data_IF_758545742245
#
_entry.id   IF_758545742245
#
_cell.length_a   1.000
_cell.length_b   1.000
_cell.length_c   1.000
_cell.angle_alpha   90.00
_cell.angle_beta   90.00
_cell.angle_gamma   90.00
#
_symmetry.space_group_name_H-M   'P 1'
#
loop_
_entity.id
_entity.type
_entity.pdbx_description
1 polymer ?
#
# COMPACT_ATOMS: atom_id res chain seq x y z
N UNK A 1 13.34 3.78 -3.06
CA UNK A 1 12.34 4.67 -2.10
C UNK A 1 11.48 4.97 -2.88
N UNK A 2 10.01 5.56 -2.86
CA UNK A 2 9.16 5.93 -3.81
C UNK A 2 8.27 6.69 -2.34
N UNK A 3 7.90 7.93 -2.64
CA UNK A 3 6.94 8.67 -1.71
C UNK A 3 6.43 9.64 -2.43
N UNK A 4 4.97 9.78 -2.37
CA UNK A 4 3.90 10.20 -2.94
C UNK A 4 2.88 11.33 -2.12
N UNK A 5 2.22 12.27 -2.31
CA UNK A 5 1.81 13.20 -1.25
C UNK A 5 0.65 14.18 -2.54
N UNK A 6 -0.20 14.65 -1.85
CA UNK A 6 -0.92 15.30 -2.78
C UNK A 6 0.15 16.91 -3.40
N UNK A 7 0.61 17.54 -2.19
CA UNK A 7 1.67 18.65 -2.44
C UNK A 7 2.88 18.51 -1.76
N UNK A 8 3.64 18.95 -2.02
CA UNK A 8 4.68 19.31 -0.94
C UNK A 8 4.93 19.21 0.18
N UNK A 9 3.76 20.07 0.51
CA UNK A 9 3.82 20.50 2.44
C UNK A 9 3.09 19.46 2.74
N UNK A 10 2.52 18.19 2.06
CA UNK A 10 2.28 16.75 2.81
C UNK A 10 3.07 15.60 2.23
N UNK A 11 4.76 16.29 2.15
CA UNK A 11 5.49 14.82 1.77
C UNK A 11 5.90 15.42 3.34
N UNK A 12 5.89 13.58 3.56
CA UNK A 12 6.45 13.42 5.46
C UNK A 12 8.56 13.14 4.72
N UNK A 13 9.21 13.20 5.53
CA UNK A 13 10.61 12.83 6.12
C UNK A 13 11.14 12.60 4.34
N UNK A 14 11.33 13.95 3.54
CA UNK A 14 11.95 14.11 2.62
C UNK A 14 13.22 14.32 2.67
N UNK A 15 13.53 14.93 3.57
CA UNK A 15 14.75 15.65 3.66
C UNK A 15 15.71 14.87 4.69
N UNK A 16 15.23 13.39 5.53
CA UNK A 16 15.69 12.56 6.31
C UNK A 16 16.00 11.35 5.11
N UNK A 17 15.15 11.07 4.43
CA UNK A 17 15.99 10.49 3.23
C UNK A 17 16.30 10.09 2.42
N UNK A 18 16.58 12.02 1.49
CA UNK A 18 17.90 11.94 1.24
C UNK A 18 19.02 12.06 1.89
N UNK A 19 19.02 11.88 3.19
CA UNK A 19 20.52 11.72 4.19
C UNK A 19 20.69 10.09 4.24
N UNK A 20 19.96 9.29 3.99
CA UNK A 20 20.33 7.37 3.91
C UNK A 20 21.34 7.41 2.53
N UNK A 21 22.51 6.71 2.63
CA UNK A 21 23.11 6.13 1.90
C UNK A 21 22.69 5.18 0.74
N UNK A 22 23.22 5.13 -0.48
CA UNK A 22 22.55 4.02 -1.11
C UNK A 22 21.49 3.96 -1.56
N UNK A 23 20.33 5.23 -1.21
CA UNK A 23 18.76 5.24 -1.42
C UNK A 23 18.37 5.90 -2.40
N UNK A 24 17.97 5.39 -3.32
CA UNK A 24 17.26 5.67 -4.60
C UNK A 24 16.14 6.34 -4.40
N UNK A 25 15.86 7.86 -4.05
CA UNK A 25 14.18 8.46 -3.77
C UNK A 25 14.05 8.73 -4.89
N UNK A 26 12.80 8.59 -5.15
CA UNK A 26 11.64 8.93 -6.08
C UNK A 26 10.30 9.48 -5.41
N UNK A 27 10.28 11.03 -5.93
CA UNK A 27 9.07 11.63 -5.10
C UNK A 27 8.23 11.93 -6.41
N UNK A 28 6.10 11.89 -5.73
CA UNK A 28 5.57 12.21 -6.77
C UNK A 28 4.36 13.52 -5.97
N UNK A 29 4.13 14.00 -6.43
CA UNK A 29 2.96 14.78 -6.01
C UNK A 29 1.95 14.97 -7.15
N UNK A 30 0.57 15.09 -6.68
CA UNK A 30 -0.66 15.13 -7.47
C UNK A 30 -0.18 16.08 -8.18
N UNK A 31 -0.09 17.47 -7.42
CA UNK A 31 -0.16 19.16 -8.08
C UNK A 31 1.38 19.06 -8.81
N UNK A 32 2.04 18.39 -8.62
CA UNK A 32 4.12 18.75 -9.53
C UNK A 32 4.49 19.47 -8.88
N UNK A 33 4.18 19.62 -7.44
CA UNK A 33 5.07 21.18 -6.60
C UNK A 33 6.12 20.52 -6.02
N UNK A 34 6.22 19.08 -6.11
CA UNK A 34 7.86 18.33 -5.74
C UNK A 34 7.19 17.36 -6.59
N UNK A 35 9.23 16.87 -7.56
CA UNK A 35 9.39 15.70 -7.86
C UNK A 35 8.41 15.46 -8.84
N UNK A 36 7.81 14.10 -9.26
CA UNK A 36 6.86 13.61 -10.24
C UNK A 36 5.78 14.66 -10.52
N UNK A 37 5.42 14.76 -11.46
CA UNK A 37 3.54 15.55 -11.46
C UNK A 37 2.93 14.25 -11.71
N UNK A 38 2.51 13.71 -10.74
CA UNK A 38 0.95 12.72 -10.95
C UNK A 38 1.09 11.89 -9.77
N UNK A 39 0.92 10.20 -9.96
CA UNK A 39 0.74 9.66 -8.42
C UNK A 39 1.95 8.55 -8.65
N UNK A 40 2.33 8.31 -7.07
CA UNK A 40 3.71 6.88 -7.23
C UNK A 40 3.34 6.13 -7.86
N UNK A 41 2.52 5.99 -7.81
CA UNK A 41 2.20 4.23 -8.98
C UNK A 41 2.35 4.73 -10.46
N UNK A 42 2.37 5.57 -10.77
CA UNK A 42 3.09 5.80 -12.57
C UNK A 42 4.43 5.81 -12.24
N UNK A 43 5.29 5.69 -11.19
CA UNK A 43 6.78 5.56 -11.25
C UNK A 43 6.90 4.29 -11.28
N UNK A 44 6.30 3.71 -10.32
CA UNK A 44 6.45 2.31 -9.83
C UNK A 44 5.93 1.79 -11.27
N UNK A 45 4.98 1.90 -11.85
CA UNK A 45 4.88 1.01 -13.14
C UNK A 45 5.59 0.78 -14.06
N UNK A 46 6.64 2.51 -14.40
CA UNK A 46 7.78 2.36 -15.17
C UNK A 46 8.75 2.06 -14.76
N UNK A 47 9.35 1.91 -13.25
CA UNK A 47 10.24 1.32 -12.74
C UNK A 47 10.42 -0.37 -13.01
N UNK A 48 9.40 -0.96 -13.00
CA UNK A 48 9.24 -2.55 -13.44
C UNK A 48 8.55 -2.53 -14.60
N UNK A 49 8.45 -2.04 -15.58
CA UNK A 49 8.08 -2.31 -16.99
C UNK A 49 9.16 -1.78 -17.78
N UNK A 50 10.27 -0.90 -17.56
CA UNK A 50 12.10 -0.83 -17.92
C UNK A 50 12.72 -2.08 -17.27
N UNK A 51 12.60 -2.56 -16.08
CA UNK A 51 13.13 -3.29 -15.89
C UNK A 51 12.65 -4.74 -15.27
N UNK A 52 11.96 -5.68 -16.44
CA UNK A 52 11.01 -6.98 -16.11
C UNK A 52 11.76 -8.42 -15.64
N UNK A 53 13.03 -8.07 -15.70
CA UNK A 53 14.21 -9.21 -15.42
C UNK A 53 14.60 -8.63 -13.90
N UNK A 54 14.17 -8.15 -13.16
CA UNK A 54 15.00 -7.46 -11.90
C UNK A 54 13.58 -8.37 -10.84
N UNK A 55 14.74 -9.43 -9.92
CA UNK A 55 14.18 -9.78 -8.59
C UNK A 55 13.80 -8.48 -7.48
N UNK A 56 13.16 -8.16 -7.29
CA UNK A 56 12.98 -7.19 -6.18
C UNK A 56 11.02 -7.99 -5.90
N UNK A 57 11.35 -7.11 -3.91
CA UNK A 57 10.24 -7.53 -3.61
C UNK A 57 9.68 -5.70 -3.00
N UNK A 58 8.46 -5.60 -3.49
CA UNK A 58 7.90 -4.28 -2.94
C UNK A 58 6.89 -4.51 -2.27
N UNK A 59 7.20 -3.06 -0.99
CA UNK A 59 6.94 -3.07 0.10
C UNK A 59 5.88 -1.62 -0.23
N UNK A 60 4.37 -1.97 0.22
CA UNK A 60 3.74 -0.99 0.00
C UNK A 60 2.87 -0.44 1.34
N UNK A 61 2.81 0.55 1.27
CA UNK A 61 2.35 1.66 3.03
C UNK A 61 1.14 2.77 2.32
N UNK A 62 -0.11 2.59 2.88
CA UNK A 62 -0.55 4.06 2.08
C UNK A 62 -1.83 3.92 2.19
N UNK A 63 -2.80 4.96 1.58
CA UNK A 63 -4.26 4.30 1.05
C UNK A 63 -4.67 3.04 0.09
N UNK A 64 -5.90 2.61 0.95
CA UNK A 64 -5.67 1.30 0.09
C UNK A 64 -6.14 1.13 -1.34
N UNK A 65 -6.55 2.18 -1.58
CA UNK A 65 -6.68 2.44 -3.40
C UNK A 65 -5.45 2.36 -3.89
N UNK A 66 -4.35 3.25 -3.29
CA UNK A 66 -3.06 3.27 -3.85
C UNK A 66 -2.48 1.32 -3.72
N UNK A 67 -2.71 0.95 -2.70
CA UNK A 67 -2.26 -0.13 -2.30
C UNK A 67 -2.68 -1.20 -3.64
N UNK A 68 -4.01 -1.12 -3.43
CA UNK A 68 -4.69 -1.82 -4.66
C UNK A 68 -4.14 -1.81 -5.54
N UNK A 69 -3.60 -0.89 -6.27
CA UNK A 69 -3.05 -0.05 -7.77
C UNK A 69 -1.90 -1.14 -7.67
N UNK A 70 -0.32 -0.82 -6.48
CA UNK A 70 0.76 -1.49 -6.30
C UNK A 70 0.33 -3.09 -6.44
N UNK A 71 -0.77 -3.49 -5.78
CA UNK A 71 -0.87 -5.26 -6.07
C UNK A 71 -1.50 -5.63 -7.40
N UNK A 72 -2.18 -4.78 -8.00
CA UNK A 72 -2.64 -4.72 -9.46
C UNK A 72 -1.41 -5.13 -10.71
N UNK A 73 -0.49 -4.13 -10.78
CA UNK A 73 1.26 -3.78 -11.16
C UNK A 73 1.63 -5.04 -10.98
N UNK A 74 2.02 -5.41 -9.70
CA UNK A 74 2.94 -6.68 -9.10
C UNK A 74 2.49 -8.21 -9.47
N UNK A 75 0.85 -7.78 -9.50
CA UNK A 75 -0.20 -9.27 -10.14
C UNK A 75 0.32 -9.18 -12.04
N UNK A 76 0.55 -8.24 -12.43
CA UNK A 76 0.67 -7.81 -13.94
C UNK A 76 1.95 -8.51 -14.42
N UNK A 77 3.12 -7.76 -13.81
CA UNK A 77 4.18 -8.36 -13.91
C UNK A 77 4.85 -9.39 -13.36
N UNK A 78 4.23 -10.32 -11.92
CA UNK A 78 4.48 -11.33 -11.32
C UNK A 78 5.59 -10.79 -10.84
N UNK A 79 5.78 -9.88 -10.12
CA UNK A 79 6.11 -9.53 -8.43
C UNK A 79 6.08 -9.57 -7.66
N UNK A 80 6.86 -10.11 -6.76
CA UNK A 80 6.39 -10.13 -5.31
C UNK A 80 5.69 -8.61 -4.59
N UNK A 81 4.95 -8.56 -3.76
CA UNK A 81 4.77 -7.30 -2.95
C UNK A 81 4.14 -7.85 -1.59
N UNK A 82 4.28 -6.76 -0.61
CA UNK A 82 3.77 -7.15 0.87
C UNK A 82 2.88 -5.63 0.74
N UNK A 83 1.48 -5.66 1.39
CA UNK A 83 0.68 -4.40 1.39
C UNK A 83 0.48 -4.04 2.67
N UNK A 84 0.26 -2.87 3.32
CA UNK A 84 -0.38 -2.93 4.95
C UNK A 84 -1.78 -2.69 5.01
N UNK A 85 -2.81 -3.55 5.49
CA UNK A 85 -3.80 -3.35 4.82
C UNK A 85 -4.39 -2.87 6.47
N UNK A 86 -5.06 -1.85 6.18
CA UNK A 86 -5.63 -1.14 7.59
C UNK A 86 -7.00 -1.32 7.38
N UNK A 87 -7.06 -1.90 9.14
CA UNK A 87 -8.30 -2.32 9.37
C UNK A 87 -8.88 -1.69 11.26
N UNK A 88 -9.79 -1.23 11.16
CA UNK A 88 -10.21 -0.76 12.29
C UNK A 88 -10.02 -1.65 13.49
N UNK A 89 -9.39 -1.75 14.29
CA UNK A 89 -8.78 -2.51 15.44
C UNK A 89 -8.79 -2.22 16.71
N UNK A 90 -9.43 -3.17 18.07
CA UNK A 90 -9.82 -2.86 18.77
C UNK A 90 -9.02 -3.86 20.02
N UNK A 91 -9.57 -4.80 20.00
CA UNK A 91 -8.82 -5.71 21.06
C UNK A 91 -6.96 -6.24 20.82
N UNK A 92 -6.69 -5.91 19.19
CA UNK A 92 -4.95 -6.85 18.90
C UNK A 92 -4.42 -7.85 19.22
N UNK A 93 -5.42 -8.74 19.57
CA UNK A 93 -5.26 -10.04 20.21
C UNK A 93 -6.04 -11.02 19.28
N UNK A 94 -6.93 -10.61 18.06
CA UNK A 94 -7.90 -11.53 17.34
C UNK A 94 -9.18 -12.35 18.04
N UNK A 95 -9.56 -11.78 19.25
CA UNK A 95 -10.85 -12.04 20.15
C UNK A 95 -12.09 -11.37 19.39
N UNK A 96 -11.88 -9.65 19.28
CA UNK A 96 -13.42 -9.36 19.20
C UNK A 96 -13.74 -9.45 17.75
N UNK A 97 -12.74 -9.74 16.25
CA UNK A 97 -13.14 -9.48 14.92
C UNK A 97 -13.83 -8.14 14.71
N UNK A 98 -13.37 -7.27 14.94
CA UNK A 98 -13.08 -5.83 14.45
C UNK A 98 -12.56 -5.90 12.81
N UNK A 99 -11.39 -6.09 13.46
CA UNK A 99 -10.88 -6.01 12.24
C UNK A 99 -10.36 -7.60 11.34
N UNK A 100 -11.64 -8.56 11.36
CA UNK A 100 -11.76 -8.88 10.49
C UNK A 100 -12.42 -8.65 9.09
N UNK A 101 -11.63 -9.69 8.08
CA UNK A 101 -11.79 -8.99 6.64
C UNK A 101 -12.64 -10.65 6.11
N UNK A 102 -13.98 -9.87 5.17
CA UNK A 102 -14.95 -10.84 4.76
C UNK A 102 -14.28 -12.06 4.44
N UNK A 103 -15.08 -12.82 3.92
CA UNK A 103 -14.60 -14.27 3.55
C UNK A 103 -14.03 -15.19 3.92
N UNK A 104 -12.78 -14.23 4.52
CA UNK A 104 -11.64 -15.30 5.10
C UNK A 104 -12.14 -15.12 6.31
N UNK A 105 -12.15 -14.61 7.16
CA UNK A 105 -12.88 -14.42 8.46
C UNK A 105 -11.82 -14.24 9.21
N UNK A 106 -10.26 -13.60 8.85
CA UNK A 106 -8.98 -13.48 9.43
C UNK A 106 -9.22 -12.45 10.14
N UNK A 107 -8.71 -12.56 11.22
CA UNK A 107 -8.19 -10.78 11.98
C UNK A 107 -6.80 -10.36 11.78
N UNK A 108 -6.65 -8.64 10.61
CA UNK A 108 -6.28 -8.43 10.43
C UNK A 108 -4.89 -8.06 11.48
N UNK A 109 -5.29 -8.08 13.05
CA UNK A 109 -4.14 -7.74 14.19
C UNK A 109 -3.47 -8.59 14.67
N UNK A 110 -3.91 -10.33 13.89
CA UNK A 110 -2.67 -11.28 13.94
C UNK A 110 -2.25 -11.74 13.23
N UNK A 111 -3.15 -11.65 11.52
CA UNK A 111 -2.65 -12.43 10.48
C UNK A 111 -1.97 -10.84 9.52
N UNK A 112 -2.27 -9.89 10.36
CA UNK A 112 -1.30 -8.35 9.45
C UNK A 112 -0.37 -7.91 10.13
N UNK A 113 -0.84 -6.33 9.95
CA UNK A 113 -1.45 -5.64 8.56
C UNK A 113 -1.09 -6.18 7.82
N UNK A 114 0.43 -6.26 7.45
CA UNK A 114 1.50 -6.34 6.38
C UNK A 114 0.96 -8.01 5.83
N UNK A 115 0.42 -8.15 4.80
CA UNK A 115 0.25 -9.28 4.13
C UNK A 115 1.05 -9.23 2.49
N UNK A 116 1.13 -10.41 1.89
CA UNK A 116 2.04 -11.04 1.19
C UNK A 116 1.10 -10.74 -0.10
N UNK A 117 1.42 -10.98 -1.42
CA UNK A 117 0.64 -10.79 -2.29
C UNK A 117 -0.77 -12.09 -2.67
N UNK A 118 -0.21 -12.69 -2.27
CA UNK A 118 -1.10 -14.18 -2.66
C UNK A 118 -2.33 -14.20 -1.20
N UNK A 119 -2.03 -13.80 -0.12
CA UNK A 119 -3.42 -13.30 0.72
C UNK A 119 -3.85 -11.83 0.12
N UNK A 120 -3.36 -10.97 0.13
CA UNK A 120 -3.85 -9.79 -0.33
C UNK A 120 -4.85 -10.16 -1.67
N UNK A 121 -4.29 -10.66 -2.61
CA UNK A 121 -5.51 -11.22 -3.92
C UNK A 121 -6.56 -11.97 -3.02
N UNK A 122 -6.18 -12.56 -2.15
CA UNK A 122 -7.41 -13.33 -1.34
C UNK A 122 -8.56 -12.87 -0.57
N UNK A 123 -8.18 -11.15 -0.44
CA UNK A 123 -9.06 -10.34 0.67
C UNK A 123 -10.22 -9.78 -0.21
N UNK A 124 -11.03 -10.00 -0.65
CA UNK A 124 -12.16 -9.63 -1.69
C UNK A 124 -12.37 -8.08 -1.26
N UNK A 125 -12.54 -7.85 -0.55
CA UNK A 125 -12.74 -6.36 -0.24
C UNK A 125 -11.79 -5.47 -0.27
N UNK A 126 -10.71 -6.11 -0.45
CA UNK A 126 -9.36 -4.73 -0.70
C UNK A 126 -9.45 -4.36 -1.71
N UNK A 127 -9.51 -2.73 -1.35
CA UNK A 127 -9.78 -1.43 -2.70
C UNK A 127 -11.04 -1.63 -2.98
N UNK A 128 -11.75 -2.18 -2.05
CA UNK A 128 -13.61 -1.58 -2.47
C UNK A 128 -14.22 -1.24 -1.62
N UNK A 129 -13.68 -1.33 -0.16
CA UNK A 129 -14.57 -0.96 1.14
C UNK A 129 -13.82 -1.66 2.21
N UNK A 130 -14.26 -1.04 3.28
CA UNK A 130 -13.71 -1.23 4.47
C UNK A 130 -15.18 -1.22 5.59
N UNK A 131 -14.68 -1.51 7.20
CA UNK A 131 -15.48 -1.54 8.06
C UNK A 131 -15.41 -0.29 8.57
N UNK A 132 -16.06 0.22 9.65
CA UNK A 132 -15.71 1.09 10.52
C UNK A 132 -16.14 0.96 12.11
N UNK A 133 -15.94 1.60 12.71
CA UNK A 133 -15.80 1.41 14.20
C UNK A 133 -17.10 0.45 14.78
N UNK A 134 -18.44 0.98 13.92
CA UNK A 134 -19.25 0.23 14.10
C UNK A 134 -20.07 -0.73 13.39
N UNK A 135 -19.38 -1.30 12.71
CA UNK A 135 -19.05 -2.05 11.77
C UNK A 135 -20.14 -2.56 10.22
N UNK A 136 -20.35 -0.86 10.30
CA UNK A 136 -21.06 -0.32 9.17
C UNK A 136 -19.48 -0.43 7.64
N UNK A 137 -20.32 -1.09 6.46
CA UNK A 137 -19.42 -0.93 5.35
C UNK A 137 -19.37 0.07 4.68
N UNK A 138 -18.43 0.88 4.63
CA UNK A 138 -17.86 2.11 3.98
C UNK A 138 -16.99 2.14 3.15
N UNK A 139 -17.77 2.35 1.37
CA UNK A 139 -16.89 1.99 0.05
C UNK A 139 -15.93 3.53 -0.36
N UNK A 140 -14.90 3.08 -0.73
CA UNK A 140 -14.09 3.89 -1.41
C UNK A 140 -14.71 4.91 -2.52
#
# INVERSE_FOLDING_TARGET
>A
FLVGARNKDLLLFEEELKKIPNLNLHVATDDGSSGYKGYVIDILHNLISLNPSVSVLINACGPELMEKKVLDICNQYNVQCEVSIERYMKCGIGICGQCAVDDLGICMCTHGPVVNRELANKILEFGKYHRDKSGKVIYY
#
